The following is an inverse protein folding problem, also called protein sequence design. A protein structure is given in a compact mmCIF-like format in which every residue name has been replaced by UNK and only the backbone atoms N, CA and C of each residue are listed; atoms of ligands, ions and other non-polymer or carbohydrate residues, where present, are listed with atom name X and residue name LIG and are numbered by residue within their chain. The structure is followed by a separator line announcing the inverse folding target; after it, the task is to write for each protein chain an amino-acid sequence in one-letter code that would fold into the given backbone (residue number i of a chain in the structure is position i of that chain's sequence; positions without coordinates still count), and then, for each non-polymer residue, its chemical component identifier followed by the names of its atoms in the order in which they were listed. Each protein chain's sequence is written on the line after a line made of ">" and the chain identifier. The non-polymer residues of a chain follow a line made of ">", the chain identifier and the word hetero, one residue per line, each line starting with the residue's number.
data_IF_642308832552
#
_entry.id   IF_642308832552
#
_cell.length_a   1.000
_cell.length_b   1.000
_cell.length_c   1.000
_cell.angle_alpha   90.00
_cell.angle_beta   90.00
_cell.angle_gamma   90.00
#
_symmetry.space_group_name_H-M   'P 1'
#
loop_
_entity.id
_entity.type
_entity.pdbx_description
1 polymer ?
#
# COMPACT_ATOMS: atom_id res chain seq x y z
N UNK A 1 4.25 0.72 4.72
CA UNK A 1 3.60 0.76 5.98
C UNK A 1 2.64 2.10 6.41
N UNK A 2 1.21 1.35 6.38
CA UNK A 2 0.35 1.69 6.87
C UNK A 2 -0.12 2.03 8.06
N UNK A 3 0.79 2.01 9.04
CA UNK A 3 0.69 1.67 10.66
C UNK A 3 -0.06 0.25 11.10
N UNK A 4 -0.36 -0.41 10.11
CA UNK A 4 -1.10 -1.63 10.30
C UNK A 4 -0.74 -2.75 10.30
N UNK A 5 -0.49 -3.81 11.07
CA UNK A 5 -0.03 -4.67 11.51
C UNK A 5 0.86 -5.70 10.19
N UNK A 6 -0.19 -5.38 8.86
CA UNK A 6 0.37 -6.63 7.87
C UNK A 6 1.56 -6.10 6.94
N UNK A 7 1.52 -5.12 7.18
CA UNK A 7 2.38 -4.32 6.80
C UNK A 7 3.81 -4.11 7.55
N UNK A 8 3.13 -4.24 9.00
CA UNK A 8 4.75 -4.23 9.88
C UNK A 8 5.14 -5.07 10.12
N UNK A 9 4.49 -6.64 9.70
CA UNK A 9 4.78 -7.77 9.83
C UNK A 9 5.61 -8.24 8.50
N UNK A 10 5.11 -7.48 7.54
CA UNK A 10 5.96 -8.07 6.16
C UNK A 10 7.35 -6.87 5.93
N UNK A 11 7.48 -5.90 6.78
CA UNK A 11 8.55 -5.66 6.83
C UNK A 11 9.71 -6.52 7.48
N UNK A 12 9.03 -6.54 8.94
CA UNK A 12 9.92 -7.34 9.63
C UNK A 12 10.28 -8.74 9.12
N UNK A 13 9.52 -9.77 8.46
CA UNK A 13 10.23 -10.95 7.77
C UNK A 13 11.24 -10.48 6.95
N UNK A 14 10.83 -9.70 5.72
CA UNK A 14 11.97 -8.97 4.97
C UNK A 14 13.46 -8.61 5.28
N UNK A 15 13.50 -7.79 6.20
CA UNK A 15 14.20 -8.12 7.43
C UNK A 15 15.00 -9.02 8.34
N UNK A 16 14.25 -9.64 8.57
CA UNK A 16 14.63 -11.25 8.87
C UNK A 16 15.42 -12.37 7.82
N UNK A 17 14.63 -11.89 6.75
CA UNK A 17 15.38 -12.58 5.84
C UNK A 17 16.42 -11.78 5.36
N UNK A 18 17.16 -11.13 5.92
CA UNK A 18 18.02 -10.38 5.78
C UNK A 18 18.60 -9.47 4.29
N UNK A 19 17.25 -9.04 3.93
CA UNK A 19 16.97 -7.74 3.14
C UNK A 19 16.98 -6.39 3.19
N UNK A 20 17.72 -5.62 2.93
CA UNK A 20 18.10 -4.15 2.96
C UNK A 20 16.31 -3.64 2.89
N UNK A 21 16.07 -3.19 3.94
CA UNK A 21 14.19 -2.88 3.81
C UNK A 21 14.36 -0.98 3.82
N UNK A 22 13.41 -0.25 3.03
CA UNK A 22 13.46 0.57 3.09
C UNK A 22 11.41 0.92 3.55
N UNK A 23 11.12 1.27 4.73
CA UNK A 23 9.68 1.67 4.73
C UNK A 23 9.51 2.98 4.42
N UNK A 24 8.33 2.67 3.40
CA UNK A 24 6.90 4.12 3.12
C UNK A 24 6.06 4.19 3.53
N UNK A 25 5.69 4.99 4.07
CA UNK A 25 4.18 5.94 4.37
C UNK A 25 3.57 6.67 3.01
N UNK A 26 2.70 6.19 2.70
CA UNK A 26 1.93 7.04 1.53
C UNK A 26 0.75 8.19 2.55
N UNK A 27 0.75 9.63 1.96
CA UNK A 27 -0.24 10.31 3.27
C UNK A 27 -0.70 10.48 1.81
N UNK A 28 -2.28 10.31 2.25
CA UNK A 28 -3.56 10.65 1.12
C UNK A 28 -4.38 11.25 1.45
N UNK A 29 -4.59 11.97 3.04
CA UNK A 29 -5.03 12.88 3.33
C UNK A 29 -4.21 13.99 4.18
N UNK A 30 -5.20 15.55 4.23
CA UNK A 30 -4.68 16.12 5.27
C UNK A 30 -4.24 15.35 6.26
N UNK A 31 -3.55 16.26 7.50
CA UNK A 31 -3.45 15.62 8.94
C UNK A 31 -4.53 16.32 9.74
N UNK A 32 -5.48 17.15 9.11
CA UNK A 32 -6.05 18.69 10.04
C UNK A 32 -7.26 17.37 10.44
N UNK A 33 -8.16 16.60 9.67
CA UNK A 33 -9.25 15.90 10.07
C UNK A 33 -8.83 15.11 11.26
N UNK A 34 -9.98 15.31 12.15
CA UNK A 34 -10.17 15.11 13.63
C UNK A 34 -10.67 13.34 13.84
N UNK A 35 -9.59 13.29 14.86
CA UNK A 35 -10.10 11.25 15.14
C UNK A 35 -11.52 11.03 15.20
N UNK A 36 -11.96 10.88 13.95
CA UNK A 36 -13.30 9.77 13.59
C UNK A 36 -12.61 8.42 13.22
N UNK A 37 -12.20 7.40 13.33
CA UNK A 37 -12.80 6.15 12.88
C UNK A 37 -11.76 5.63 11.94
N UNK A 38 -10.86 5.31 12.46
CA UNK A 38 -10.44 3.51 11.59
C UNK A 38 -9.85 4.30 10.59
N UNK A 39 -9.58 5.46 9.93
CA UNK A 39 -8.66 5.35 8.35
C UNK A 39 -7.36 5.10 8.80
N UNK A 40 -6.50 4.56 7.44
CA UNK A 40 -5.24 4.03 6.94
C UNK A 40 -4.34 5.36 6.96
N UNK A 41 -4.97 6.18 7.15
CA UNK A 41 -4.62 7.90 6.47
C UNK A 41 -4.52 9.08 7.72
N UNK A 42 -4.19 8.45 9.31
CA UNK A 42 -4.04 9.69 10.26
C UNK A 42 -2.43 9.95 10.59
N UNK A 43 -2.10 11.00 10.91
CA UNK A 43 -0.36 10.88 11.33
C UNK A 43 -0.38 10.04 12.75
N UNK A 44 -1.29 9.81 13.38
CA UNK A 44 -0.86 8.31 14.38
C UNK A 44 -0.78 7.13 13.51
N UNK A 45 -1.37 6.62 12.45
CA UNK A 45 -0.62 5.43 11.24
C UNK A 45 0.69 5.69 11.10
N UNK A 46 1.32 7.24 10.63
CA UNK A 46 2.40 7.61 10.17
C UNK A 46 3.41 7.18 11.38
N UNK A 47 3.23 7.64 12.54
CA UNK A 47 3.95 7.36 13.41
C UNK A 47 3.68 5.81 14.23
N UNK A 48 2.58 5.05 13.95
CA UNK A 48 2.94 3.84 14.58
C UNK A 48 4.16 2.97 13.19
N UNK A 49 4.10 3.42 12.11
CA UNK A 49 4.61 3.26 11.33
C UNK A 49 6.36 3.05 11.21
N UNK A 50 6.87 4.76 11.84
CA UNK A 50 7.38 5.06 12.41
C UNK A 50 8.07 4.44 13.60
N UNK A 51 7.35 3.47 14.71
CA UNK A 51 7.78 3.01 16.06
C UNK A 51 7.68 1.75 15.48
N UNK A 52 7.45 1.08 14.29
CA UNK A 52 7.67 0.21 13.68
C UNK A 52 8.91 -0.15 13.33
N UNK A 53 9.34 0.66 12.36
CA UNK A 53 10.52 1.38 11.83
C UNK A 53 11.83 0.95 12.47
N UNK A 54 12.01 1.75 13.61
CA UNK A 54 12.58 2.22 14.96
C UNK A 54 13.28 1.16 15.24
N UNK A 55 12.20 -0.03 15.30
CA UNK A 55 12.46 -1.10 16.19
C UNK A 55 12.75 -2.05 15.64
N UNK A 56 12.71 -2.04 14.16
CA UNK A 56 13.35 -2.88 12.88
C UNK A 56 14.73 -2.60 12.52
N UNK A 57 15.08 -1.31 13.03
CA UNK A 57 16.28 -0.52 12.64
C UNK A 57 16.26 -0.03 10.89
N UNK A 58 15.04 -0.08 10.61
CA UNK A 58 14.98 0.25 9.10
C UNK A 58 15.39 2.12 8.91
N UNK A 59 15.14 2.49 7.45
CA UNK A 59 14.85 3.67 7.61
C UNK A 59 13.40 4.07 6.91
N UNK A 60 11.99 4.60 7.44
CA UNK A 60 11.01 5.27 7.22
C UNK A 60 10.75 6.53 6.98
N UNK A 61 10.34 6.63 5.23
CA UNK A 61 10.28 7.95 4.55
C UNK A 61 8.50 7.93 4.63
N UNK A 62 7.96 9.15 4.85
CA UNK A 62 6.60 9.59 4.41
C UNK A 62 6.30 10.52 3.15
N UNK A 63 5.82 9.50 2.20
CA UNK A 63 5.96 10.07 0.89
C UNK A 63 4.08 10.85 0.44
N UNK A 64 4.20 12.34 0.42
CA UNK A 64 2.97 13.12 0.07
C UNK A 64 2.83 12.31 -1.03
N UNK A 65 1.09 11.97 -1.48
CA UNK A 65 0.85 11.49 -2.66
C UNK A 65 -0.60 12.00 -2.85
N UNK A 66 -0.90 12.82 -1.86
CA UNK A 66 -2.28 13.36 -1.81
C UNK A 66 -2.89 13.89 -3.55
N UNK A 67 -2.24 14.90 -3.76
CA UNK A 67 -2.36 14.99 -5.89
C UNK A 67 -2.68 13.65 -6.55
N UNK A 68 -1.95 12.92 -6.23
CA UNK A 68 -1.66 11.73 -6.83
C UNK A 68 -3.65 11.23 -6.56
N UNK A 69 -3.93 10.95 -5.46
CA UNK A 69 -4.93 9.97 -4.89
C UNK A 69 -6.05 11.01 -5.47
N UNK A 70 -6.08 12.12 -4.98
CA UNK A 70 -7.32 13.14 -5.52
C UNK A 70 -7.54 12.64 -7.14
N UNK A 71 -6.52 13.11 -7.74
CA UNK A 71 -6.44 12.73 -9.57
C UNK A 71 -6.86 11.15 -9.92
N UNK A 72 -6.36 10.37 -9.29
CA UNK A 72 -6.47 9.23 -9.67
C UNK A 72 -7.21 8.00 -8.93
N UNK A 73 -7.76 8.53 -7.92
CA UNK A 73 -8.69 8.09 -7.24
C UNK A 73 -10.23 8.56 -6.81
N UNK A 74 -10.53 9.29 -6.27
CA UNK A 74 -11.11 10.44 -5.42
C UNK A 74 -12.33 11.19 -7.10
N UNK A 75 -11.22 12.10 -8.06
CA UNK A 75 -11.97 12.11 -9.16
C UNK A 75 -12.47 11.50 -9.61
N UNK A 76 -12.02 10.06 -10.24
CA UNK A 76 -12.68 8.77 -10.86
C UNK A 76 -13.60 8.41 -9.94
N UNK A 77 -14.08 8.37 -9.03
CA UNK A 77 -14.96 8.07 -7.99
C UNK A 77 -15.93 8.79 -7.81
N UNK A 78 -15.96 9.92 -7.80
CA UNK A 78 -16.84 11.18 -8.36
C UNK A 78 -17.45 11.11 -9.61
N UNK A 79 -16.95 10.86 -10.35
CA UNK A 79 -17.47 11.01 -11.66
C UNK A 79 -18.07 9.46 -12.06
N UNK A 80 -17.70 8.65 -11.01
CA UNK A 80 -18.53 7.55 -11.77
C UNK A 80 -19.84 7.60 -10.98
N UNK A 81 -20.10 7.60 -9.65
CA UNK A 81 -20.89 8.41 -8.77
C UNK A 81 -22.16 9.21 -9.68
N UNK A 82 -21.66 10.29 -9.95
CA UNK A 82 -22.16 11.54 -11.00
C UNK A 82 -23.12 10.08 -12.36
N UNK A 83 -22.35 9.20 -12.89
CA UNK A 83 -23.07 8.71 -13.56
C UNK A 83 -24.08 7.25 -13.26
N UNK A 84 -24.18 7.38 -11.75
CA UNK A 84 -25.39 6.49 -11.21
C UNK A 84 -24.32 5.29 -11.10
N UNK A 85 -23.03 5.05 -11.22
CA UNK A 85 -22.23 3.52 -10.62
C UNK A 85 -21.74 3.87 -9.35
N UNK A 86 -21.53 2.26 -9.12
CA UNK A 86 -20.89 2.05 -7.71
C UNK A 86 -19.23 1.84 -8.03
N UNK A 87 -18.07 2.77 -7.96
CA UNK A 87 -16.77 2.33 -8.29
C UNK A 87 -16.26 1.73 -6.86
N UNK A 88 -15.16 1.03 -6.96
CA UNK A 88 -14.21 0.39 -5.81
C UNK A 88 -13.44 1.17 -5.98
N UNK A 89 -12.74 2.02 -4.79
CA UNK A 89 -11.49 3.13 -4.53
C UNK A 89 -10.16 2.41 -4.75
N UNK A 90 -10.84 0.98 -3.81
CA UNK A 90 -9.45 0.24 -3.40
C UNK A 90 -8.61 -0.38 -4.47
N UNK A 91 -9.43 -0.56 -5.25
CA UNK A 91 -8.66 -0.97 -6.99
C UNK A 91 -8.46 -0.12 -7.30
N UNK A 92 -8.61 0.95 -7.73
CA UNK A 92 -7.89 2.29 -8.15
C UNK A 92 -6.92 2.87 -7.70
N UNK A 93 -6.81 2.59 -6.44
CA UNK A 93 -5.86 2.65 -5.37
C UNK A 93 -4.75 1.89 -5.75
N UNK A 94 -4.90 0.71 -5.46
CA UNK A 94 -3.51 -0.19 -5.71
C UNK A 94 -3.16 -0.10 -7.38
N UNK A 95 -4.05 -0.44 -8.47
CA UNK A 95 -3.60 -0.40 -9.83
C UNK A 95 -2.63 0.75 -10.38
N UNK A 96 -3.52 2.47 -10.03
CA UNK A 96 -2.90 3.40 -10.30
C UNK A 96 -1.91 4.35 -9.41
N UNK A 97 -2.55 4.26 -8.38
CA UNK A 97 -1.54 5.14 -6.96
C UNK A 97 -0.38 4.15 -6.21
N UNK A 98 -0.34 3.24 -6.23
CA UNK A 98 0.19 2.78 -4.86
C UNK A 98 1.27 1.88 -6.29
N UNK A 99 1.38 1.07 -7.54
CA UNK A 99 2.26 0.74 -8.24
C UNK A 99 2.37 1.51 -9.36
N UNK A 100 2.37 2.92 -9.14
CA UNK A 100 2.68 4.27 -10.03
C UNK A 100 3.63 4.51 -8.97
N UNK A 101 2.58 5.39 -8.07
CA UNK A 101 3.99 6.27 -6.95
C UNK A 101 4.79 5.66 -6.05
N UNK A 102 4.36 4.30 -5.38
CA UNK A 102 5.38 3.30 -4.67
C UNK A 102 6.26 2.75 -5.38
N UNK A 103 6.14 2.82 -6.84
CA UNK A 103 7.10 1.69 -7.46
C UNK A 103 7.81 3.13 -8.28
N UNK A 104 7.59 4.03 -8.30
CA UNK A 104 8.44 5.14 -8.80
C UNK A 104 9.50 5.64 -7.94
N UNK A 105 9.22 5.42 -6.72
CA UNK A 105 9.76 5.84 -5.63
C UNK A 105 11.15 4.83 -5.18
N UNK A 106 10.32 3.62 -5.07
CA UNK A 106 11.16 2.58 -4.70
C UNK A 106 12.16 2.05 -6.09
N UNK A 107 12.33 2.64 -7.35
CA UNK A 107 12.94 2.64 -8.21
C UNK A 107 14.22 3.65 -8.48
N UNK A 108 13.71 4.95 -7.76
CA UNK A 108 14.05 6.40 -6.92
C UNK A 108 15.18 5.97 -5.98
N UNK A 109 15.22 5.60 -5.62
CA UNK A 109 15.64 4.62 -4.11
C UNK A 109 16.87 3.44 -4.65
N UNK A 110 16.66 3.13 -5.43
CA UNK A 110 17.33 1.92 -6.24
C UNK A 110 16.78 0.43 -5.77
N UNK A 111 15.91 0.51 -4.90
CA UNK A 111 15.37 -0.68 -4.99
C UNK A 111 15.04 -1.84 -5.77
N UNK A 112 15.09 -3.14 -5.92
CA UNK A 112 15.15 -3.64 -6.65
C UNK A 112 13.42 -4.36 -6.73
N UNK A 113 12.92 -4.37 -5.49
CA UNK A 113 11.39 -4.79 -5.27
C UNK A 113 10.66 -4.09 -4.42
N UNK A 114 9.41 -4.25 -4.72
CA UNK A 114 8.24 -3.45 -3.97
C UNK A 114 7.95 -4.80 -2.44
N UNK A 115 7.25 -4.46 -1.52
CA UNK A 115 6.87 -5.48 -1.38
C UNK A 115 5.23 -4.72 -0.17
N UNK A 116 4.25 -5.54 0.22
CA UNK A 116 2.92 -4.64 0.62
C UNK A 116 2.95 -5.94 1.61
N UNK A 117 1.62 -5.31 2.53
CA UNK A 117 1.02 -5.78 3.32
C UNK A 117 -0.19 -6.78 2.97
N UNK A 118 -0.38 -7.07 1.84
CA UNK A 118 -1.40 -7.34 1.11
C UNK A 118 -1.35 -9.01 0.75
N UNK A 119 -2.39 -9.70 1.29
CA UNK A 119 -2.81 -10.84 1.86
C UNK A 119 -2.78 -11.71 0.36
N UNK A 120 -1.93 -11.52 -0.29
CA UNK A 120 -1.45 -12.45 -1.73
C UNK A 120 -0.58 -12.85 -1.95
N UNK A 121 -0.25 -13.72 -3.01
CA UNK A 121 0.77 -14.29 -3.14
C UNK A 121 0.99 -14.09 -4.57
N UNK A 122 2.86 -13.62 -4.96
CA UNK A 122 3.20 -14.38 -6.44
C UNK A 122 4.13 -15.59 -6.76
N UNK A 123 3.19 -16.16 -7.68
CA UNK A 123 4.02 -17.55 -7.98
C UNK A 123 4.21 -17.54 -9.98
N UNK A 124 4.11 -18.53 -10.30
CA UNK A 124 4.11 -19.05 -12.04
C UNK A 124 2.38 -18.76 -11.96
N UNK A 125 2.14 -18.18 -13.23
CA UNK A 125 1.41 -18.14 -14.05
C UNK A 125 1.45 -18.86 -15.44
N UNK A 126 0.15 -18.54 -16.14
CA UNK A 126 0.18 -19.15 -17.69
C UNK A 126 1.87 -19.00 -18.48
N UNK A 127 2.34 -19.98 -18.78
CA UNK A 127 2.93 -19.68 -19.61
C UNK A 127 4.84 -19.11 -19.26
N UNK A 128 4.74 -19.29 -17.29
CA UNK A 128 5.72 -19.04 -16.75
C UNK A 128 5.71 -17.78 -16.11
N UNK A 129 4.42 -16.89 -16.89
CA UNK A 129 5.15 -15.53 -16.55
C UNK A 129 4.00 -14.91 -14.85
N UNK A 130 4.89 -14.06 -13.76
CA UNK A 130 4.55 -14.06 -12.74
C UNK A 130 3.02 -13.44 -12.80
N UNK A 131 2.06 -14.05 -11.98
CA UNK A 131 0.55 -13.72 -11.60
C UNK A 131 0.49 -13.74 -10.17
N UNK A 132 -0.27 -12.65 -10.15
CA UNK A 132 -1.10 -12.59 -8.69
C UNK A 132 -1.82 -13.98 -8.33
N UNK A 133 -1.52 -14.83 -7.43
CA UNK A 133 -2.10 -15.85 -6.65
C UNK A 133 -3.18 -15.52 -5.13
N UNK A 134 -4.29 -16.03 -5.20
CA UNK A 134 -4.83 -16.28 -4.34
C UNK A 134 -3.67 -15.99 -2.51
N UNK A 135 -4.37 -15.21 -1.31
CA UNK A 135 -3.72 -15.79 0.17
C UNK A 135 -4.35 -17.21 0.39
N UNK A 136 -3.08 -17.83 1.33
CA UNK A 136 -3.19 -19.34 1.43
C UNK A 136 -4.83 -19.58 1.83
N UNK A 137 -5.57 -18.63 3.19
CA UNK A 137 -6.55 -18.74 3.76
C UNK A 137 -7.71 -17.87 2.66
N UNK A 138 -8.47 -18.54 1.92
CA UNK A 138 -9.38 -17.44 1.16
C UNK A 138 -10.23 -16.53 1.99
N UNK A 139 -10.85 -16.40 3.28
CA UNK A 139 -11.78 -15.74 3.72
C UNK A 139 -10.85 -14.44 4.26
N UNK A 140 -9.26 -14.48 4.33
CA UNK A 140 -8.96 -13.61 4.25
C UNK A 140 -8.04 -13.19 2.94
N UNK A 141 -7.96 -13.82 1.59
CA UNK A 141 -7.58 -13.37 0.55
C UNK A 141 -8.36 -11.90 -0.02
N UNK A 142 -6.90 -11.21 -0.47
CA UNK A 142 -7.27 -9.66 -1.11
C UNK A 142 -6.54 -9.78 -2.31
N UNK A 143 -6.15 -11.00 -3.02
CA UNK A 143 -5.89 -10.49 -4.54
C UNK A 143 -7.26 -10.29 -5.67
N UNK A 144 -8.44 -10.08 -4.94
CA UNK A 144 -9.65 -9.25 -5.54
C UNK A 144 -9.29 -7.78 -5.53
N UNK A 145 -8.63 -7.12 -4.60
CA UNK A 145 -8.42 -5.68 -4.84
C UNK A 145 -7.07 -5.63 -5.80
N UNK A 146 -6.40 -6.55 -6.63
CA UNK A 146 -4.54 -6.17 -6.97
C UNK A 146 -5.32 -6.91 -8.69
N UNK A 147 -6.27 -6.35 -9.28
CA UNK A 147 -6.17 -6.54 -11.24
C UNK A 147 -6.12 -5.56 -11.49
#
# INVERSE_FOLDING_TARGET
>A
MSGGVDSSVAAALLVRAGHEVVGITLQLLPCEDRPLGGGCCSLESALQARGVADRLGIEHLVVDARGEFERQVLRRCWDAYDQGRTPNPCVLCNSDLKWGVLLARARHLGATHVATGHYARVGPGPQGRPSVLRGLDPAKDQSYFLF
#
